data_IF_772025610355
#
_entry.id   IF_772025610355
#
_cell.length_a   1.000
_cell.length_b   1.000
_cell.length_c   1.000
_cell.angle_alpha   90.00
_cell.angle_beta   90.00
_cell.angle_gamma   90.00
#
_symmetry.space_group_name_H-M   'P 1'
#
loop_
_entity.id
_entity.type
_entity.pdbx_description
1 polymer ?
#
# COMPACT_ATOMS: atom_id res chain seq x y z
N UNK A 1 38.02 -26.99 -8.47
CA UNK A 1 38.28 -26.40 -7.77
C UNK A 1 38.18 -25.00 -7.37
N UNK A 2 37.90 -24.30 -8.65
CA UNK A 2 37.00 -23.09 -8.72
C UNK A 2 35.58 -23.15 -8.49
N UNK A 3 34.55 -23.70 -8.73
CA UNK A 3 33.61 -24.18 -8.18
C UNK A 3 33.52 -24.29 -6.68
N UNK A 4 34.93 -25.04 -6.07
CA UNK A 4 34.50 -24.94 -4.75
C UNK A 4 34.81 -23.98 -4.15
N UNK A 5 36.37 -23.11 -4.50
CA UNK A 5 35.89 -21.66 -3.99
C UNK A 5 35.19 -20.65 -4.56
N UNK A 6 34.24 -20.70 -5.29
CA UNK A 6 33.35 -19.89 -5.51
C UNK A 6 31.60 -20.43 -4.40
N UNK A 7 31.51 -21.88 -4.34
CA UNK A 7 30.90 -21.92 -3.27
C UNK A 7 31.44 -21.47 -1.69
N UNK A 8 32.62 -22.11 -1.69
CA UNK A 8 32.59 -21.60 -0.45
C UNK A 8 32.91 -19.70 0.04
N UNK A 9 32.89 -19.05 -1.14
CA UNK A 9 32.81 -17.58 -0.82
C UNK A 9 31.53 -16.66 -0.48
N UNK A 10 30.61 -17.24 -1.65
CA UNK A 10 28.64 -17.31 -1.48
C UNK A 10 28.60 -17.81 0.56
N UNK A 11 29.32 -19.15 0.77
CA UNK A 11 28.54 -19.67 2.00
C UNK A 11 29.49 -18.44 3.43
N UNK A 12 30.88 -17.65 2.81
CA UNK A 12 30.76 -16.36 3.36
C UNK A 12 30.51 -15.27 3.49
N UNK A 13 29.94 -15.16 2.20
CA UNK A 13 28.98 -13.78 2.06
C UNK A 13 27.41 -13.79 2.90
N UNK A 14 27.21 -15.16 3.08
CA UNK A 14 25.85 -15.48 3.88
C UNK A 14 25.72 -15.57 4.89
N UNK A 15 27.14 -15.15 5.47
CA UNK A 15 27.39 -15.09 7.16
C UNK A 15 27.54 -13.04 7.43
N UNK A 16 27.24 -12.52 6.48
CA UNK A 16 26.94 -10.94 6.68
C UNK A 16 25.33 -11.08 6.18
N UNK A 17 24.30 -10.63 6.90
CA UNK A 17 22.88 -9.89 6.58
C UNK A 17 22.95 -8.66 6.17
N UNK A 18 22.97 -7.78 5.11
CA UNK A 18 22.99 -6.38 4.78
C UNK A 18 21.53 -6.07 4.45
N UNK A 19 21.01 -4.90 4.61
CA UNK A 19 20.04 -4.26 3.99
C UNK A 19 20.12 -3.59 2.97
N UNK A 20 19.17 -4.61 2.00
CA UNK A 20 19.15 -4.00 0.60
C UNK A 20 18.66 -2.79 0.27
N UNK A 21 17.97 -2.09 1.05
CA UNK A 21 17.63 -0.33 0.46
C UNK A 21 17.91 0.32 2.40
N UNK A 22 17.98 1.44 1.99
CA UNK A 22 17.48 2.55 3.41
C UNK A 22 15.97 2.04 3.49
N UNK A 23 16.05 2.61 5.64
CA UNK A 23 14.66 1.99 6.18
C UNK A 23 15.17 1.90 7.49
N UNK A 24 14.25 1.60 8.21
CA UNK A 24 14.36 1.43 9.98
C UNK A 24 14.15 -0.36 9.76
N UNK A 25 14.84 -0.77 10.76
CA UNK A 25 14.65 -2.27 11.24
C UNK A 25 13.95 -2.26 12.63
N UNK A 26 13.08 -3.28 12.17
CA UNK A 26 12.20 -3.27 13.46
C UNK A 26 12.05 -4.89 13.60
N UNK A 27 11.36 -5.12 15.01
CA UNK A 27 11.38 -6.19 15.54
C UNK A 27 12.03 -7.09 14.88
N UNK A 28 13.94 -6.94 15.89
CA UNK A 28 14.56 -7.57 16.56
C UNK A 28 14.45 -8.90 16.78
N UNK A 29 14.16 -9.81 16.59
CA UNK A 29 14.55 -10.82 17.92
C UNK A 29 15.85 -12.23 17.75
N UNK A 30 16.53 -11.26 17.52
CA UNK A 30 18.28 -11.83 17.47
C UNK A 30 18.78 -11.25 18.42
N UNK A 31 19.72 -12.51 19.85
CA UNK A 31 20.59 -11.79 20.33
C UNK A 31 21.97 -12.62 20.11
N UNK A 32 22.71 -12.15 20.76
CA UNK A 32 24.04 -12.52 20.67
C UNK A 32 24.12 -13.92 20.94
N UNK A 33 24.77 -15.10 20.40
CA UNK A 33 24.35 -16.61 20.47
C UNK A 33 23.22 -17.59 20.13
N UNK A 34 22.11 -16.67 19.78
CA UNK A 34 20.86 -17.35 19.82
C UNK A 34 21.00 -18.03 18.32
N UNK A 35 20.50 -19.66 18.38
CA UNK A 35 20.42 -19.67 17.39
C UNK A 35 19.42 -19.79 15.96
N UNK A 36 19.48 -19.76 14.94
CA UNK A 36 18.55 -19.27 14.21
C UNK A 36 18.27 -20.29 12.80
N UNK A 37 17.57 -20.64 12.57
CA UNK A 37 17.29 -22.22 12.07
C UNK A 37 16.80 -20.88 10.01
N UNK A 38 17.68 -21.52 8.89
CA UNK A 38 17.61 -21.12 7.76
C UNK A 38 15.83 -20.89 7.25
N UNK A 39 15.22 -19.75 6.81
CA UNK A 39 14.06 -19.28 6.18
C UNK A 39 13.29 -18.41 7.45
N UNK A 40 13.71 -19.03 8.93
CA UNK A 40 13.27 -18.14 9.65
C UNK A 40 13.12 -16.72 10.04
N UNK A 41 12.06 -15.51 9.40
CA UNK A 41 12.40 -14.29 9.45
C UNK A 41 13.18 -14.06 11.13
N UNK A 42 14.13 -13.12 11.52
CA UNK A 42 14.49 -12.69 12.49
C UNK A 42 14.65 -10.92 12.61
N UNK A 43 14.21 -9.94 11.45
CA UNK A 43 13.78 -8.77 11.89
C UNK A 43 13.10 -8.22 10.58
N UNK A 44 12.24 -7.17 10.21
CA UNK A 44 12.02 -6.77 9.87
C UNK A 44 12.19 -5.16 9.11
N UNK A 45 12.70 -4.92 8.12
CA UNK A 45 12.78 -3.47 7.12
C UNK A 45 11.92 -3.14 6.55
N UNK A 46 11.83 -1.69 7.61
CA UNK A 46 10.58 -0.81 6.56
C UNK A 46 11.12 -0.01 6.07
N UNK A 47 10.79 -0.25 4.70
CA UNK A 47 11.61 1.05 3.96
C UNK A 47 11.35 2.70 4.13
N UNK A 48 12.32 3.44 3.71
CA UNK A 48 11.67 4.86 3.93
C UNK A 48 10.49 5.39 2.82
N UNK A 49 10.64 4.55 1.82
CA UNK A 49 9.26 4.69 1.06
C UNK A 49 8.04 4.44 1.24
N UNK A 50 7.33 5.40 0.83
CA UNK A 50 5.83 5.36 1.55
C UNK A 50 5.20 5.30 -0.05
N UNK A 51 4.60 3.89 0.21
CA UNK A 51 3.41 3.29 -0.56
C UNK A 51 1.85 3.15 -0.12
N UNK A 52 0.74 4.41 -0.73
CA UNK A 52 -0.14 4.39 -0.14
C UNK A 52 -1.14 3.87 -0.95
N UNK A 53 -2.07 2.19 -0.59
CA UNK A 53 -2.94 1.93 -1.18
C UNK A 53 -4.29 2.20 -0.45
N UNK A 54 -5.22 2.16 -1.84
CA UNK A 54 -6.69 2.74 -1.16
C UNK A 54 -7.84 2.24 -2.21
N UNK A 55 -8.59 1.37 -1.26
CA UNK A 55 -9.44 0.73 -2.09
C UNK A 55 -10.51 0.87 -2.63
N UNK A 56 -11.56 1.67 -3.60
CA UNK A 56 -12.37 2.53 -4.00
C UNK A 56 -13.47 1.30 -4.83
N UNK A 57 -14.76 1.76 -4.62
CA UNK A 57 -15.51 1.25 -5.29
C UNK A 57 -14.99 1.56 -7.07
N UNK A 58 -15.49 0.34 -7.92
CA UNK A 58 -14.94 0.30 -9.53
C UNK A 58 -15.67 1.82 -10.08
N UNK A 59 -16.97 2.22 -9.53
CA UNK A 59 -17.74 3.38 -10.22
C UNK A 59 -17.29 4.99 -9.64
N UNK A 60 -16.20 4.68 -9.12
CA UNK A 60 -15.76 5.92 -8.31
C UNK A 60 -14.29 6.07 -8.94
N UNK A 61 -13.95 5.04 -9.92
CA UNK A 61 -12.47 4.85 -10.69
C UNK A 61 -13.00 5.24 -12.16
N UNK A 62 -14.32 5.03 -12.61
CA UNK A 62 -14.54 5.47 -14.05
C UNK A 62 -13.66 6.67 -14.46
N UNK A 63 -13.48 7.61 -13.75
CA UNK A 63 -12.72 8.66 -14.66
C UNK A 63 -11.32 9.28 -14.28
N UNK A 64 -10.74 8.08 -13.76
CA UNK A 64 -9.55 8.30 -12.58
C UNK A 64 -8.85 7.52 -13.54
N UNK A 65 -7.08 8.05 -13.26
CA UNK A 65 -6.35 6.82 -14.28
C UNK A 65 -4.67 7.43 -13.42
N UNK A 66 -3.54 6.91 -14.19
CA UNK A 66 -2.26 7.02 -13.57
C UNK A 66 -2.13 8.47 -13.87
N UNK A 67 -1.76 9.15 -13.04
CA UNK A 67 -0.97 11.00 -12.85
C UNK A 67 -2.62 11.94 -12.21
N UNK A 68 -3.61 11.03 -12.36
CA UNK A 68 -4.76 12.01 -11.71
C UNK A 68 -4.35 12.95 -10.35
N UNK A 69 -4.51 13.73 -10.06
CA UNK A 69 -4.10 14.22 -8.50
C UNK A 69 -5.37 13.46 -7.43
N UNK A 70 -4.92 14.00 -6.61
CA UNK A 70 -5.39 12.87 -4.83
C UNK A 70 -4.52 14.13 -3.97
N UNK A 71 -5.29 13.82 -3.11
CA UNK A 71 -4.93 14.44 -1.77
C UNK A 71 -5.37 13.13 -0.51
N UNK A 72 -4.45 12.98 0.68
CA UNK A 72 -4.15 12.44 1.70
C UNK A 72 -4.61 13.18 2.97
N UNK A 73 -5.09 12.32 3.68
CA UNK A 73 -4.94 13.02 5.17
C UNK A 73 -4.70 11.71 6.27
N UNK A 74 -3.75 11.64 6.73
CA UNK A 74 -3.43 10.60 7.63
C UNK A 74 -3.74 10.67 9.33
N UNK A 75 -4.36 9.88 9.53
CA UNK A 75 -4.76 9.51 10.93
C UNK A 75 -3.93 10.66 11.86
N UNK A 76 -2.44 10.49 11.99
CA UNK A 76 -1.52 10.78 12.40
C UNK A 76 -1.37 12.16 12.92
N UNK A 77 -1.75 12.76 11.50
CA UNK A 77 -1.85 14.01 11.20
C UNK A 77 -2.70 14.95 10.99
N UNK A 78 -3.67 14.79 12.30
CA UNK A 78 -4.81 15.73 11.65
C UNK A 78 -5.11 16.87 11.04
N UNK A 79 -5.56 17.31 10.24
CA UNK A 79 -5.55 19.29 9.15
C UNK A 79 -4.88 19.29 8.79
N UNK A 80 -3.87 17.97 8.38
CA UNK A 80 -2.83 17.88 7.47
C UNK A 80 -3.12 17.28 6.16
N UNK A 81 -3.36 18.32 4.91
CA UNK A 81 -3.52 17.63 3.50
C UNK A 81 -2.22 17.79 2.90
N UNK A 82 -2.12 16.33 2.36
CA UNK A 82 -0.75 16.01 1.55
C UNK A 82 -1.03 16.11 -0.18
N UNK A 83 -0.95 16.61 -0.77
CA UNK A 83 -1.14 16.62 -2.15
C UNK A 83 -0.28 15.20 -2.65
N UNK A 84 -1.01 14.61 -4.52
CA UNK A 84 -0.67 13.03 -4.20
C UNK A 84 -1.08 13.10 -5.66
N UNK A 85 -0.34 12.13 -5.79
CA UNK A 85 -1.03 11.49 -7.20
C UNK A 85 -1.27 10.17 -7.43
N UNK A 86 -1.85 9.61 -8.36
CA UNK A 86 -2.71 8.24 -8.90
C UNK A 86 -1.15 7.84 -9.58
N UNK A 87 -0.70 6.66 -9.07
CA UNK A 87 0.69 6.36 -9.43
C UNK A 87 0.12 4.81 -10.02
N UNK A 88 -0.48 3.76 -9.79
CA UNK A 88 -1.50 3.08 -10.22
C UNK A 88 -2.79 2.66 -10.22
N UNK A 89 -2.90 1.47 -10.47
CA UNK A 89 -4.46 1.08 -10.63
C UNK A 89 -4.48 -0.37 -11.24
N UNK A 90 -4.36 -1.35 -10.02
CA UNK A 90 -4.47 -2.86 -9.99
C UNK A 90 -5.46 -3.65 -11.03
N UNK A 91 -4.85 -4.04 -12.04
CA UNK A 91 -5.83 -4.43 -13.20
C UNK A 91 -6.77 -5.72 -12.65
N UNK A 92 -6.73 -6.00 -11.97
CA UNK A 92 -7.64 -6.90 -11.26
C UNK A 92 -7.78 -6.97 -9.61
N UNK A 93 -8.15 -7.87 -9.55
CA UNK A 93 -8.98 -8.47 -7.63
C UNK A 93 -9.22 -9.24 -7.67
N UNK A 94 -9.02 -10.13 -6.95
CA UNK A 94 -9.21 -11.63 -6.29
C UNK A 94 -10.88 -12.19 -6.87
N UNK A 95 -11.48 -11.51 -6.02
CA UNK A 95 -12.88 -11.87 -6.03
C UNK A 95 -13.21 -11.68 -7.67
N UNK A 96 -14.04 -12.51 -7.84
CA UNK A 96 -14.59 -13.03 -9.41
C UNK A 96 -13.64 -13.91 -10.50
N UNK A 97 -12.25 -13.93 -9.71
CA UNK A 97 -11.76 -14.94 -10.54
C UNK A 97 -11.89 -16.00 -10.21
N UNK A 98 -11.92 -17.02 -11.35
CA UNK A 98 -11.94 -19.13 -11.64
C UNK A 98 -10.53 -19.33 -11.32
N UNK A 99 -10.61 -19.99 -9.83
CA UNK A 99 -9.40 -20.63 -9.52
C UNK A 99 -9.36 -21.74 -10.66
N UNK A 100 -8.29 -21.75 -11.16
CA UNK A 100 -7.66 -22.69 -12.03
C UNK A 100 -7.16 -23.89 -11.93
N UNK A 101 -8.29 -24.53 -10.80
CA UNK A 101 -8.17 -26.15 -10.21
C UNK A 101 -8.84 -27.05 -11.11
N UNK A 102 -8.96 -26.87 -12.44
CA UNK A 102 -9.77 -28.09 -13.16
C UNK A 102 -10.97 -28.44 -12.23
N UNK A 103 -12.24 -27.59 -11.17
CA UNK A 103 -13.12 -27.70 -11.24
C UNK A 103 -14.14 -27.11 -11.65
N UNK A 104 -15.46 -27.66 -12.12
CA UNK A 104 -16.80 -25.99 -12.49
C UNK A 104 -17.10 -25.34 -12.16
N UNK A 105 -16.92 -24.09 -12.20
CA UNK A 105 -17.52 -22.70 -11.99
C UNK A 105 -18.67 -22.91 -10.60
N UNK A 106 -18.80 -22.47 -9.78
CA UNK A 106 -19.76 -22.03 -8.83
C UNK A 106 -20.00 -21.07 -8.55
N UNK A 107 -21.40 -20.45 -9.39
CA UNK A 107 -21.99 -19.43 -9.56
C UNK A 107 -21.91 -18.36 -8.15
N UNK A 108 -21.38 -17.57 -7.81
CA UNK A 108 -22.13 -16.84 -6.42
C UNK A 108 -23.55 -17.19 -6.48
N UNK A 109 -24.00 -17.15 -5.09
CA UNK A 109 -25.26 -17.08 -4.62
C UNK A 109 -25.36 -15.67 -3.95
N UNK A 110 -26.46 -14.17 -4.50
CA UNK A 110 -26.54 -13.58 -3.74
C UNK A 110 -27.69 -13.67 -3.37
N UNK A 111 -27.87 -13.55 -1.81
CA UNK A 111 -28.84 -13.45 -0.98
C UNK A 111 -29.78 -11.89 -1.14
N UNK A 112 -28.58 -10.93 -1.62
CA UNK A 112 -29.19 -9.28 -1.13
C UNK A 112 -29.44 -8.74 -2.68
N UNK A 113 -30.76 -8.12 -2.33
CA UNK A 113 -31.63 -7.29 -3.06
C UNK A 113 -30.18 -6.59 -3.79
N UNK A 114 -29.54 -5.96 -3.19
CA UNK A 114 -28.81 -5.10 -3.77
C UNK A 114 -27.08 -5.99 -4.33
N UNK A 115 -26.85 -5.75 -5.32
CA UNK A 115 -25.58 -5.95 -5.75
C UNK A 115 -24.39 -5.57 -5.13
N UNK A 116 -23.50 -6.08 -4.09
CA UNK A 116 -22.08 -5.44 -3.60
C UNK A 116 -21.40 -4.69 -4.57
N UNK A 117 -20.65 -3.79 -5.00
CA UNK A 117 -20.15 -3.02 -5.97
C UNK A 117 -18.72 -3.43 -5.52
N UNK A 118 -17.72 -3.78 -6.41
CA UNK A 118 -16.88 -4.21 -6.32
C UNK A 118 -15.85 -3.50 -5.76
N UNK A 119 -14.88 -3.48 -5.19
CA UNK A 119 -13.71 -2.62 -5.08
C UNK A 119 -12.25 -3.18 -5.91
N UNK A 120 -11.43 -1.81 -6.28
CA UNK A 120 -10.48 -1.95 -6.94
C UNK A 120 -9.34 -1.19 -6.27
N UNK A 121 -8.33 -1.80 -6.40
CA UNK A 121 -7.14 -1.17 -5.26
C UNK A 121 -6.23 0.05 -6.23
N UNK A 122 -6.34 1.25 -5.84
CA UNK A 122 -5.49 2.12 -6.65
C UNK A 122 -3.86 2.12 -5.66
N UNK A 123 -2.89 2.65 -6.17
CA UNK A 123 -1.78 3.00 -5.23
C UNK A 123 -1.58 4.71 -5.66
N UNK A 124 -0.90 5.38 -4.83
CA UNK A 124 -0.95 6.68 -4.82
C UNK A 124 0.23 7.42 -4.23
N UNK A 125 1.13 7.96 -4.53
CA UNK A 125 2.36 8.51 -4.03
C UNK A 125 1.97 10.04 -3.75
N UNK A 126 2.50 10.28 -2.57
CA UNK A 126 2.68 12.05 -2.54
C UNK A 126 3.95 12.72 -3.30
N UNK A 127 3.51 13.82 -3.35
CA UNK A 127 4.15 15.29 -4.17
C UNK A 127 5.34 15.76 -3.16
N UNK A 128 5.25 15.39 -1.96
CA UNK A 128 6.19 15.56 -0.89
C UNK A 128 6.14 14.54 0.31
N UNK A 129 6.97 14.20 0.73
CA UNK A 129 7.03 13.68 1.83
C UNK A 129 6.96 14.37 3.30
N UNK A 130 6.36 13.77 4.16
CA UNK A 130 6.12 14.19 5.17
C UNK A 130 7.15 14.45 5.71
N UNK A 131 7.22 15.73 6.92
CA UNK A 131 8.29 16.01 7.98
C UNK A 131 8.77 14.81 8.92
N UNK A 132 8.06 14.18 9.44
CA UNK A 132 8.30 12.79 10.09
C UNK A 132 7.91 11.63 9.60
N UNK A 133 8.88 10.36 9.65
CA UNK A 133 8.49 9.19 9.63
C UNK A 133 7.08 8.40 9.58
N UNK A 134 6.39 8.02 9.03
CA UNK A 134 5.37 7.35 8.72
C UNK A 134 5.25 5.91 9.59
N UNK A 135 4.74 5.29 10.61
CA UNK A 135 4.99 3.78 10.73
C UNK A 135 4.41 3.05 9.82
N UNK A 136 4.78 1.99 9.14
CA UNK A 136 4.02 1.09 8.36
C UNK A 136 2.20 0.45 8.41
N UNK A 137 1.69 0.65 7.84
CA UNK A 137 0.11 0.32 8.62
C UNK A 137 -0.15 1.37 8.96
N UNK A 138 0.12 2.79 8.76
CA UNK A 138 -0.43 4.05 9.33
C UNK A 138 -2.00 4.16 8.78
N UNK A 139 -2.59 4.74 8.71
CA UNK A 139 -4.37 4.47 8.25
C UNK A 139 -4.13 6.03 7.75
N UNK A 140 -5.03 6.14 6.61
CA UNK A 140 -5.47 7.39 6.26
C UNK A 140 -6.31 7.45 4.98
N UNK A 141 -6.97 9.19 4.73
CA UNK A 141 -8.08 9.05 3.78
C UNK A 141 -7.20 9.31 2.76
N UNK A 142 -8.11 9.18 1.92
CA UNK A 142 -7.82 9.36 -0.06
C UNK A 142 -8.92 9.83 -0.65
N UNK A 143 -8.21 11.30 -0.94
CA UNK A 143 -9.41 11.86 -1.73
C UNK A 143 -9.20 11.86 -3.38
N UNK A 144 -9.93 11.25 -4.14
CA UNK A 144 -9.18 11.59 -5.98
C UNK A 144 -10.22 13.03 -6.38
N UNK A 145 -9.49 13.37 -7.40
CA UNK A 145 -9.74 14.74 -8.24
C UNK A 145 -9.88 14.00 -9.49
N UNK A 146 -10.53 13.29 -10.28
CA UNK A 146 -11.12 13.15 -11.35
C UNK A 146 -10.65 14.78 -12.66
N UNK A 147 -9.83 14.31 -13.59
CA UNK A 147 -10.05 15.01 -15.03
C UNK A 147 -11.27 16.22 -15.38
N UNK A 148 -11.88 14.93 -15.49
CA UNK A 148 -13.38 15.08 -16.37
C UNK A 148 -14.34 16.33 -15.64
N UNK A 149 -14.09 16.40 -14.45
CA UNK A 149 -15.18 17.38 -13.96
C UNK A 149 -14.55 18.05 -12.98
N UNK A 150 -14.61 19.91 -12.97
CA UNK A 150 -13.81 20.81 -11.88
C UNK A 150 -14.76 21.32 -10.99
N UNK A 151 -16.17 20.78 -11.11
CA UNK A 151 -16.58 20.60 -10.05
C UNK A 151 -16.85 19.61 -9.23
N UNK A 152 -16.75 18.54 -9.08
CA UNK A 152 -16.53 17.48 -8.43
C UNK A 152 -14.89 17.63 -7.94
N UNK A 153 -13.98 17.97 -8.28
CA UNK A 153 -12.93 18.47 -7.65
C UNK A 153 -12.99 20.05 -6.57
N UNK A 154 -14.03 20.59 -6.99
CA UNK A 154 -14.00 21.56 -5.68
C UNK A 154 -14.52 20.95 -4.81
N UNK A 155 -15.71 20.16 -5.07
CA UNK A 155 -16.42 19.76 -3.90
C UNK A 155 -15.20 18.55 -2.74
N UNK A 156 -14.88 17.87 -3.67
CA UNK A 156 -13.96 16.65 -3.21
C UNK A 156 -12.86 17.66 -2.24
N UNK A 157 -12.29 18.85 -2.75
CA UNK A 157 -11.35 19.81 -1.96
C UNK A 157 -11.92 20.84 -0.43
N UNK A 158 -13.46 20.27 -0.82
CA UNK A 158 -14.03 20.81 0.32
C UNK A 158 -14.25 20.15 1.12
N UNK A 159 -14.55 18.91 1.07
CA UNK A 159 -15.10 17.54 1.47
C UNK A 159 -13.56 17.40 2.37
N UNK A 160 -12.55 16.65 1.73
CA UNK A 160 -10.70 16.82 2.49
C UNK A 160 -10.61 17.43 3.30
N UNK A 161 -10.74 18.88 3.06
CA UNK A 161 -10.76 19.57 4.27
C UNK A 161 -11.83 19.76 5.47
N UNK A 162 -12.79 19.68 4.90
CA UNK A 162 -13.95 19.08 6.40
C UNK A 162 -13.60 17.68 7.45
N UNK A 163 -12.78 16.52 6.41
CA UNK A 163 -12.34 15.10 6.76
C UNK A 163 -11.12 15.27 7.68
N UNK A 164 -10.22 16.61 7.02
CA UNK A 164 -8.75 17.02 8.09
C UNK A 164 -9.04 17.21 9.21
N UNK A 165 -10.27 18.08 9.47
CA UNK A 165 -10.68 19.09 10.65
C UNK A 165 -11.52 17.92 11.59
N UNK A 166 -12.28 16.57 10.99
CA UNK A 166 -12.44 16.19 11.80
C UNK A 166 -12.06 14.99 12.29
N UNK A 167 -10.75 14.63 11.49
CA UNK A 167 -9.78 13.90 12.34
C UNK A 167 -8.56 14.36 13.62
N UNK A 168 -9.54 15.84 14.29
CA UNK A 168 -9.40 16.09 15.38
C UNK A 168 -9.96 15.64 16.58
N UNK A 169 -10.86 15.06 16.31
CA UNK A 169 -12.29 14.90 16.75
C UNK A 169 -12.37 13.19 17.18
N UNK A 170 -11.71 12.59 15.83
CA UNK A 170 -12.38 11.45 16.13
C UNK A 170 -10.90 10.59 16.00
#
# INVERSE_FOLDING_TARGET
ARNQLEQARLQLAYTEVRAERAGVVSNLQLSPGAYVAAGTPVAALVADEVDISADFREKALRYVGPGDAAAVVFDAWPGHIFPARVSAIDAGVREGQLDANGDLAAPASSDRWVRDAQRQRLHVVLERAPEAPLPSGAKATVQLYPHASPLASALGRAQIRLIAWLHYIY
#
